data_IF_503529679640
#
_entry.id   IF_503529679640
#
_cell.length_a   1.000
_cell.length_b   1.000
_cell.length_c   1.000
_cell.angle_alpha   90.00
_cell.angle_beta   90.00
_cell.angle_gamma   90.00
#
_symmetry.space_group_name_H-M   'P 1'
#
loop_
_entity.id
_entity.type
_entity.pdbx_description
1 polymer ?
#
# COMPACT_ATOMS: atom_id res chain seq x y z
N UNK A 1 -33.00 -38.05 41.95
CA UNK A 1 -34.25 -37.61 42.43
C UNK A 1 -35.54 -38.28 41.83
N UNK A 2 -36.20 -38.72 42.90
CA UNK A 2 -37.33 -40.00 43.10
C UNK A 2 -38.25 -39.24 42.36
N UNK A 3 -39.44 -40.19 41.41
CA UNK A 3 -40.44 -39.77 40.96
C UNK A 3 -41.26 -39.07 41.52
N UNK A 4 -41.51 -39.91 43.37
CA UNK A 4 -42.39 -39.21 44.21
C UNK A 4 -42.29 -37.63 44.46
N UNK A 5 -40.75 -36.93 43.96
CA UNK A 5 -40.65 -36.05 44.45
C UNK A 5 -41.84 -34.81 43.24
N UNK A 6 -41.18 -35.12 42.31
CA UNK A 6 -41.79 -34.42 41.06
C UNK A 6 -43.40 -33.98 41.10
N UNK A 7 -43.80 -35.05 41.58
CA UNK A 7 -45.37 -35.24 41.22
C UNK A 7 -46.06 -34.48 42.84
N UNK A 8 -45.29 -34.02 43.67
CA UNK A 8 -45.14 -32.96 45.17
C UNK A 8 -45.37 -32.01 44.75
N UNK A 9 -44.58 -31.48 43.60
CA UNK A 9 -44.35 -29.89 43.44
C UNK A 9 -45.43 -29.81 42.06
N UNK A 10 -45.72 -30.46 40.94
CA UNK A 10 -46.79 -30.57 40.27
C UNK A 10 -47.84 -30.14 40.69
N UNK A 11 -48.32 -30.21 41.98
CA UNK A 11 -49.78 -30.27 42.78
C UNK A 11 -50.05 -29.42 43.66
N UNK A 12 -48.65 -28.56 44.11
CA UNK A 12 -48.96 -26.89 44.66
C UNK A 12 -49.62 -25.84 43.41
N UNK A 13 -50.52 -25.60 43.75
CA UNK A 13 -51.06 -24.08 43.15
C UNK A 13 -49.85 -22.91 43.28
N UNK A 14 -48.76 -23.36 43.62
CA UNK A 14 -47.96 -22.15 43.83
C UNK A 14 -47.36 -21.84 42.69
N UNK A 15 -47.94 -20.88 41.64
CA UNK A 15 -47.36 -20.21 40.19
C UNK A 15 -46.10 -19.90 41.02
N UNK A 16 -45.40 -20.20 39.77
CA UNK A 16 -43.84 -20.20 39.05
C UNK A 16 -43.52 -18.00 39.16
N UNK A 17 -42.87 -17.46 40.02
CA UNK A 17 -43.22 -16.24 39.84
C UNK A 17 -42.47 -15.42 38.44
N UNK A 18 -43.74 -14.80 37.71
CA UNK A 18 -43.57 -14.79 36.46
C UNK A 18 -42.74 -13.00 36.32
N UNK A 19 -41.49 -13.66 36.76
CA UNK A 19 -40.42 -12.40 35.96
C UNK A 19 -40.59 -11.14 34.87
N UNK A 20 -40.89 -10.53 34.86
CA UNK A 20 -41.49 -9.88 33.92
C UNK A 20 -40.16 -10.04 32.81
N UNK A 21 -40.58 -10.00 31.46
CA UNK A 21 -39.60 -9.97 30.13
C UNK A 21 -39.07 -8.87 30.27
N UNK A 22 -37.46 -9.09 30.43
CA UNK A 22 -36.52 -7.94 30.83
C UNK A 22 -36.55 -7.40 29.06
N UNK A 23 -37.17 -6.18 29.05
CA UNK A 23 -36.67 -5.12 27.80
C UNK A 23 -35.33 -4.50 27.99
N UNK A 24 -34.67 -5.43 27.86
CA UNK A 24 -33.33 -3.83 27.40
C UNK A 24 -33.13 -3.65 25.97
N UNK A 25 -33.26 -2.44 26.00
CA UNK A 25 -32.93 -2.00 24.42
C UNK A 25 -31.79 -2.25 23.87
N UNK A 26 -32.05 -3.36 23.12
CA UNK A 26 -31.05 -3.54 22.47
C UNK A 26 -30.58 -2.40 21.08
N UNK A 27 -28.83 -2.55 21.19
CA UNK A 27 -28.18 -1.62 19.82
C UNK A 27 -29.14 -2.28 18.56
N UNK A 28 -29.49 -3.56 18.77
CA UNK A 28 -30.18 -4.45 17.58
C UNK A 28 -31.67 -3.98 17.26
N UNK A 29 -32.43 -3.45 18.33
CA UNK A 29 -33.68 -3.20 18.20
C UNK A 29 -34.27 -1.84 16.96
N UNK A 30 -33.62 -1.14 16.53
CA UNK A 30 -33.83 -0.60 15.30
C UNK A 30 -33.34 -1.48 13.44
N UNK A 31 -32.79 -2.43 14.00
CA UNK A 31 -32.64 -3.75 12.96
C UNK A 31 -33.52 -4.62 13.37
N UNK A 32 -34.11 -5.12 14.29
CA UNK A 32 -34.86 -6.17 14.35
C UNK A 32 -36.20 -6.58 13.24
N UNK A 33 -36.91 -5.90 12.43
CA UNK A 33 -37.37 -5.76 11.30
C UNK A 33 -37.07 -6.58 10.21
N UNK A 34 -35.92 -6.05 10.06
CA UNK A 34 -34.81 -6.44 9.14
C UNK A 34 -34.10 -7.82 9.04
N UNK A 35 -33.69 -8.27 10.31
CA UNK A 35 -33.53 -9.37 11.00
C UNK A 35 -34.33 -10.57 10.76
N UNK A 36 -35.87 -10.14 11.18
CA UNK A 36 -36.86 -10.68 11.09
C UNK A 36 -36.94 -11.41 9.74
N UNK A 37 -36.95 -10.43 8.80
CA UNK A 37 -37.06 -10.48 7.43
C UNK A 37 -36.45 -12.06 6.94
N UNK A 38 -35.13 -11.58 7.08
CA UNK A 38 -33.73 -12.32 6.71
C UNK A 38 -33.99 -13.45 7.27
N UNK A 39 -34.30 -13.48 8.27
CA UNK A 39 -34.74 -14.92 9.48
C UNK A 39 -36.21 -15.74 8.30
N UNK A 40 -36.99 -15.04 8.48
CA UNK A 40 -38.19 -15.72 7.58
C UNK A 40 -37.77 -15.83 5.77
N UNK A 41 -36.75 -15.60 5.44
CA UNK A 41 -36.95 -15.40 4.22
C UNK A 41 -35.53 -17.20 4.20
N UNK A 42 -34.87 -17.42 5.20
CA UNK A 42 -34.22 -18.25 5.30
C UNK A 42 -35.04 -19.47 5.96
N UNK A 43 -36.05 -19.31 6.64
CA UNK A 43 -36.69 -20.37 7.02
C UNK A 43 -37.39 -21.06 6.13
N UNK A 44 -37.63 -20.87 4.74
CA UNK A 44 -38.52 -21.23 3.71
C UNK A 44 -37.61 -22.07 3.17
N UNK A 45 -36.08 -21.86 3.59
CA UNK A 45 -35.16 -22.93 2.43
C UNK A 45 -35.14 -23.87 2.96
N UNK A 46 -34.24 -25.26 2.18
CA UNK A 46 -34.46 -26.83 2.97
C UNK A 46 -33.37 -26.52 3.72
N UNK A 47 -33.30 -27.53 4.40
CA UNK A 47 -32.54 -27.77 5.33
C UNK A 47 -31.25 -27.76 5.20
N UNK A 48 -30.55 -28.32 3.95
CA UNK A 48 -29.16 -28.38 3.16
C UNK A 48 -29.14 -27.08 2.88
N UNK A 49 -29.43 -25.98 2.75
CA UNK A 49 -29.68 -24.35 2.41
C UNK A 49 -29.70 -23.59 3.16
N UNK A 50 -30.55 -23.81 4.29
CA UNK A 50 -30.07 -23.17 5.44
C UNK A 50 -29.03 -22.41 5.88
N UNK A 51 -28.96 -21.28 5.74
CA UNK A 51 -28.01 -20.82 6.65
C UNK A 51 -28.00 -20.34 7.70
N UNK A 52 -27.13 -20.24 9.24
CA UNK A 52 -27.24 -20.04 9.99
C UNK A 52 -26.94 -18.24 10.14
N UNK A 53 -27.20 -17.62 11.09
CA UNK A 53 -27.26 -15.95 11.14
C UNK A 53 -25.77 -15.81 11.21
N UNK A 54 -24.96 -16.31 11.51
CA UNK A 54 -23.32 -16.48 11.53
C UNK A 54 -22.73 -16.41 10.07
N UNK A 55 -23.67 -17.24 9.13
CA UNK A 55 -22.86 -17.82 7.38
C UNK A 55 -23.89 -16.60 7.06
N UNK A 56 -24.91 -16.09 7.34
CA UNK A 56 -25.55 -14.72 6.59
C UNK A 56 -24.52 -13.67 6.28
N UNK A 57 -24.35 -13.61 8.13
CA UNK A 57 -23.44 -12.00 8.10
C UNK A 57 -22.17 -12.06 7.62
N UNK A 58 -21.18 -13.33 7.39
CA UNK A 58 -20.23 -13.49 7.60
C UNK A 58 -20.18 -13.82 5.82
N UNK A 59 -20.92 -14.32 5.18
CA UNK A 59 -20.80 -14.49 3.92
C UNK A 59 -21.54 -13.04 2.75
N UNK A 60 -21.94 -12.40 3.33
CA UNK A 60 -22.72 -11.14 3.13
C UNK A 60 -22.34 -9.94 3.62
N UNK A 61 -21.15 -10.02 4.53
CA UNK A 61 -20.67 -8.56 5.64
C UNK A 61 -19.31 -9.15 4.82
N UNK A 62 -18.19 -9.90 4.56
CA UNK A 62 -17.11 -10.15 4.43
C UNK A 62 -16.75 -9.80 3.40
N UNK A 63 -17.19 -10.47 2.10
CA UNK A 63 -16.68 -9.89 0.48
C UNK A 63 -16.63 -8.66 0.45
N UNK A 64 -17.92 -7.96 0.97
CA UNK A 64 -17.96 -5.97 1.24
C UNK A 64 -16.59 -5.38 1.93
N UNK A 65 -16.78 -5.92 2.68
CA UNK A 65 -15.83 -5.21 3.96
C UNK A 65 -14.51 -5.61 3.31
N UNK A 66 -13.91 -6.70 2.68
CA UNK A 66 -12.57 -7.16 2.20
C UNK A 66 -11.82 -5.67 1.85
N UNK A 67 -12.13 -4.61 0.26
CA UNK A 67 -11.32 -3.88 0.17
C UNK A 67 -11.21 -2.67 1.55
N UNK A 68 -12.31 -2.47 2.16
CA UNK A 68 -12.09 -1.56 3.23
C UNK A 68 -11.63 -2.14 4.29
N UNK A 69 -11.31 -3.25 4.66
CA UNK A 69 -10.56 -3.80 5.72
C UNK A 69 -8.96 -3.67 5.39
N UNK A 70 -8.73 -3.65 3.64
CA UNK A 70 -7.46 -3.24 3.23
C UNK A 70 -6.64 -2.31 3.31
N UNK A 71 -7.75 -0.59 3.72
CA UNK A 71 -7.56 0.26 3.92
C UNK A 71 -6.82 0.54 5.04
N UNK A 72 -5.78 1.62 4.61
CA UNK A 72 -4.42 1.83 5.75
C UNK A 72 -5.56 2.63 6.94
N UNK A 73 -4.98 2.52 7.98
CA UNK A 73 -5.45 2.62 9.25
C UNK A 73 -7.02 2.00 9.66
N UNK A 74 -8.03 2.20 8.78
CA UNK A 74 -9.49 2.11 8.77
C UNK A 74 -9.52 0.59 9.09
N UNK A 75 -8.55 -0.30 8.19
CA UNK A 75 -9.26 -1.80 8.70
C UNK A 75 -8.52 -2.49 9.74
N UNK A 76 -7.12 -2.11 10.29
CA UNK A 76 -7.15 -2.39 11.30
C UNK A 76 -7.49 -1.56 12.72
N UNK A 77 -7.98 -0.06 12.72
CA UNK A 77 -8.76 0.46 13.53
C UNK A 77 -10.04 -0.62 13.83
N UNK A 78 -10.62 -0.79 12.61
CA UNK A 78 -12.22 -1.20 12.75
C UNK A 78 -11.85 -3.08 13.06
N UNK A 79 -10.58 -3.71 13.30
CA UNK A 79 -10.12 -5.02 13.71
C UNK A 79 -10.21 -4.26 15.51
N UNK A 80 -9.46 -3.60 16.02
CA UNK A 80 -9.24 -3.12 16.94
C UNK A 80 -10.55 -2.89 18.01
N UNK A 81 -11.42 -2.01 17.00
CA UNK A 81 -12.66 -1.61 17.43
C UNK A 81 -13.71 -3.27 17.89
N UNK A 82 -13.31 -4.39 17.35
CA UNK A 82 -13.95 -5.53 17.27
C UNK A 82 -13.41 -6.27 19.02
N UNK A 83 -12.22 -6.09 19.45
CA UNK A 83 -11.62 -6.69 20.16
C UNK A 83 -12.04 -5.93 21.28
N UNK A 84 -12.69 -4.71 21.39
CA UNK A 84 -12.89 -3.58 22.13
C UNK A 84 -14.45 -4.02 22.84
N UNK A 85 -15.15 -4.08 21.53
CA UNK A 85 -16.51 -4.63 21.93
C UNK A 85 -16.77 -5.80 21.89
N UNK A 86 -15.88 -7.11 22.05
CA UNK A 86 -15.69 -8.28 22.33
C UNK A 86 -15.63 -8.43 24.14
N UNK A 87 -14.33 -7.07 24.64
CA UNK A 87 -13.84 -7.47 25.98
C UNK A 87 -14.68 -6.50 26.60
N UNK A 88 -15.72 -5.84 25.98
CA UNK A 88 -17.21 -4.98 27.31
C UNK A 88 -17.87 -6.09 26.62
N UNK A 89 -18.15 -6.66 26.37
CA UNK A 89 -19.87 -7.96 26.34
C UNK A 89 -18.64 -8.66 27.45
N UNK A 90 -17.54 -9.24 27.52
CA UNK A 90 -17.13 -10.27 28.57
C UNK A 90 -17.26 -9.45 29.80
N UNK A 91 -16.82 -7.83 29.72
CA UNK A 91 -17.04 -7.32 30.87
C UNK A 91 -18.39 -7.20 31.83
N UNK A 92 -19.57 -7.57 31.10
CA UNK A 92 -20.86 -7.44 30.89
C UNK A 92 -21.14 -8.64 31.53
N UNK A 93 -20.54 -9.43 31.10
CA UNK A 93 -21.27 -11.43 31.58
C UNK A 93 -20.32 -11.71 32.92
N UNK A 94 -18.99 -10.84 33.26
CA UNK A 94 -18.35 -11.28 34.47
C UNK A 94 -18.73 -10.30 36.07
N UNK A 95 -19.24 -10.95 36.89
CA UNK A 95 -19.79 -10.56 38.47
C UNK A 95 -18.75 -9.28 38.34
N UNK A 96 -17.55 -9.51 38.67
CA UNK A 96 -16.28 -7.95 38.78
C UNK A 96 -15.96 -7.81 38.02
N UNK A 97 -14.74 -6.58 37.43
CA UNK A 97 -14.33 -5.88 37.04
C UNK A 97 -12.87 -6.40 36.90
N UNK A 98 -12.03 -7.15 37.80
CA UNK A 98 -11.48 -7.88 37.94
C UNK A 98 -11.41 -9.75 37.66
N UNK A 99 -12.41 -10.44 37.09
CA UNK A 99 -12.80 -11.40 36.97
C UNK A 99 -12.25 -11.89 35.13
N UNK A 100 -12.87 -10.65 34.82
CA UNK A 100 -12.88 -9.84 33.70
C UNK A 100 -11.43 -9.86 32.87
N UNK A 101 -11.06 -9.09 33.90
CA UNK A 101 -9.46 -8.83 33.66
C UNK A 101 -8.40 -10.12 33.94
N UNK A 102 -8.71 -10.80 34.74
CA UNK A 102 -7.84 -12.48 34.65
C UNK A 102 -8.48 -13.13 33.73
N UNK A 103 -9.79 -13.15 33.42
CA UNK A 103 -9.90 -13.81 32.12
C UNK A 103 -9.17 -13.83 30.09
N UNK A 104 -8.76 -12.36 30.38
CA UNK A 104 -7.57 -11.50 29.10
C UNK A 104 -6.37 -11.61 29.67
N UNK A 105 -6.37 -11.64 31.41
CA UNK A 105 -4.76 -12.02 31.28
C UNK A 105 -4.25 -13.59 31.00
N UNK A 106 -5.02 -14.63 31.34
CA UNK A 106 -4.90 -15.84 30.87
C UNK A 106 -4.33 -15.92 29.51
N UNK A 107 -4.67 -14.80 28.24
CA UNK A 107 -3.81 -15.02 27.38
C UNK A 107 -2.50 -15.03 26.76
N UNK A 108 -2.01 -13.59 27.94
CA UNK A 108 -0.55 -13.60 28.07
C UNK A 108 0.33 -14.08 29.48
N UNK A 109 -0.29 -14.18 30.14
CA UNK A 109 0.35 -14.96 31.31
C UNK A 109 0.07 -16.63 31.43
N UNK A 110 -0.52 -16.74 30.88
CA UNK A 110 -1.07 -18.36 30.84
C UNK A 110 -1.97 -18.43 32.10
N UNK A 111 -3.06 -19.86 32.20
CA UNK A 111 -3.74 -20.12 32.85
C UNK A 111 -3.13 -20.19 34.44
N UNK A 112 -1.46 -20.55 34.70
CA UNK A 112 -1.42 -20.60 35.69
C UNK A 112 -1.00 -19.69 36.78
N UNK A 113 0.05 -18.10 36.02
CA UNK A 113 0.63 -17.46 36.33
C UNK A 113 -0.30 -16.15 36.79
N UNK A 114 -1.91 -16.12 36.36
CA UNK A 114 -2.89 -15.13 36.03
C UNK A 114 -3.59 -14.93 37.52
N UNK A 115 -2.99 -15.44 38.27
CA UNK A 115 -3.65 -15.89 39.59
C UNK A 115 -2.54 -15.27 40.73
N UNK A 116 -1.57 -15.41 40.50
CA UNK A 116 -0.49 -14.32 41.01
C UNK A 116 -0.28 -12.48 40.54
N UNK A 117 -0.56 -12.57 39.19
CA UNK A 117 -0.57 -11.58 38.75
C UNK A 117 -1.48 -10.48 39.59
N UNK A 118 -0.76 -8.95 40.04
CA UNK A 118 -0.96 -7.89 40.38
C UNK A 118 -1.80 -7.14 38.65
N UNK A 119 -3.14 -6.86 38.85
CA UNK A 119 -3.57 -6.89 37.65
C UNK A 119 -3.69 -4.74 37.62
N UNK A 120 -3.53 -4.38 38.68
CA UNK A 120 -3.16 -2.83 38.61
C UNK A 120 -2.33 -2.85 38.54
N UNK A 121 -0.97 -3.44 38.48
CA UNK A 121 0.24 -3.05 38.16
C UNK A 121 0.87 -3.15 36.85
N UNK A 122 -0.28 -4.47 36.13
CA UNK A 122 0.00 -4.77 35.08
C UNK A 122 -0.94 -3.56 33.96
N UNK A 123 -2.36 -2.85 34.61
CA UNK A 123 -2.33 -2.16 33.91
C UNK A 123 -1.54 -1.33 33.64
N UNK A 124 -1.29 -0.50 34.74
CA UNK A 124 -0.87 0.77 34.76
C UNK A 124 0.95 0.49 33.59
N UNK A 125 1.00 -0.60 32.92
CA UNK A 125 2.09 -0.77 31.94
C UNK A 125 1.73 -0.15 31.08
N UNK A 126 0.50 0.38 30.73
CA UNK A 126 -0.01 1.18 29.21
C UNK A 126 0.96 2.55 29.15
N UNK A 127 1.63 2.85 30.43
CA UNK A 127 2.28 3.95 29.99
C UNK A 127 3.64 3.83 29.43
N UNK A 128 3.52 2.67 28.87
CA UNK A 128 5.20 2.02 28.24
C UNK A 128 4.85 1.94 26.50
N UNK A 129 3.26 2.16 26.55
CA UNK A 129 2.58 2.35 25.01
C UNK A 129 2.53 3.56 24.52
N UNK A 130 3.33 4.60 25.24
CA UNK A 130 3.55 6.02 24.41
C UNK A 130 4.80 6.34 23.45
N UNK A 131 5.07 7.19 22.87
CA UNK A 131 5.99 7.74 21.57
C UNK A 131 5.78 6.84 19.96
N UNK A 132 6.49 7.31 19.30
CA UNK A 132 6.30 7.11 17.62
C UNK A 132 6.05 5.67 17.02
N UNK A 133 6.85 4.51 17.72
CA UNK A 133 6.97 3.15 17.32
C UNK A 133 5.89 2.79 18.11
N UNK A 134 5.46 2.52 19.53
CA UNK A 134 4.55 2.28 19.90
C UNK A 134 3.22 2.40 19.58
N UNK A 135 2.92 3.59 19.28
CA UNK A 135 1.64 4.30 18.53
C UNK A 135 1.82 4.22 17.22
N UNK A 136 2.72 3.74 16.29
CA UNK A 136 2.94 3.22 14.98
C UNK A 136 2.75 1.73 14.91
N UNK A 137 3.40 1.15 15.77
CA UNK A 137 3.10 -0.79 15.79
C UNK A 137 1.17 -0.70 16.23
N UNK A 138 0.82 -0.01 17.29
CA UNK A 138 -0.59 0.07 17.79
C UNK A 138 -1.62 0.28 16.13
N UNK A 139 -1.17 1.35 15.51
CA UNK A 139 -2.01 2.00 14.52
C UNK A 139 -2.41 1.08 13.46
N UNK A 140 -1.08 0.18 12.75
CA UNK A 140 -0.86 -0.79 11.81
C UNK A 140 -1.73 -1.85 11.86
N UNK A 141 -1.84 -1.98 13.83
CA UNK A 141 -1.67 -3.55 14.08
C UNK A 141 -3.47 -3.89 14.22
N UNK A 142 -3.72 -5.21 13.58
CA UNK A 142 -5.34 -5.15 14.35
C UNK A 142 -6.17 -5.76 15.13
N UNK A 143 -4.93 -5.59 16.47
CA UNK A 143 -5.17 -6.54 17.84
C UNK A 143 -4.38 -5.36 18.45
N UNK A 144 -5.23 -4.76 19.41
CA UNK A 144 -4.80 -4.10 20.74
C UNK A 144 -4.26 -4.45 21.94
N UNK A 145 -3.28 -3.87 22.13
CA UNK A 145 -2.47 -4.00 23.14
C UNK A 145 -2.84 -4.61 24.47
N UNK A 146 -2.25 -6.21 25.13
CA UNK A 146 -3.20 -6.70 26.18
C UNK A 146 -3.17 -5.41 27.30
N UNK A 147 -1.97 -4.88 27.74
CA UNK A 147 -2.34 -4.05 28.87
C UNK A 147 -3.46 -2.91 28.40
N UNK A 148 -3.25 -2.01 27.39
CA UNK A 148 -4.82 -1.05 27.10
C UNK A 148 -6.19 -2.16 27.20
N UNK A 149 -6.01 -3.31 27.06
CA UNK A 149 -6.91 -3.96 26.86
C UNK A 149 -7.74 -4.01 28.80
N UNK A 150 -6.95 -5.02 28.84
CA UNK A 150 -6.96 -5.03 30.69
C UNK A 150 -7.19 -3.78 31.34
N UNK A 151 -6.81 -2.52 31.33
CA UNK A 151 -6.78 -1.12 31.70
C UNK A 151 -8.34 -0.96 31.55
N UNK A 152 -8.92 -0.66 29.92
CA UNK A 152 -10.43 -0.71 29.86
C UNK A 152 -11.23 -1.55 30.56
N UNK A 153 -11.03 -2.54 30.67
CA UNK A 153 -12.05 -3.48 31.08
C UNK A 153 -11.65 -3.22 33.05
N UNK A 154 -10.73 -3.23 33.61
CA UNK A 154 -10.52 -2.65 35.10
C UNK A 154 -11.01 -1.82 35.61
N UNK A 155 -10.71 -0.41 34.51
CA UNK A 155 -11.47 0.52 35.07
C UNK A 155 -11.99 1.71 33.78
N UNK A 156 -12.85 1.80 33.51
CA UNK A 156 -13.86 2.68 32.07
C UNK A 156 -13.02 4.06 32.26
N UNK A 157 -13.08 4.53 33.17
CA UNK A 157 -12.30 5.85 32.94
C UNK A 157 -11.00 6.42 33.17
N UNK A 158 -10.37 5.11 33.21
CA UNK A 158 -8.69 5.59 32.57
C UNK A 158 -8.42 6.46 31.54
N UNK A 159 -7.66 7.73 32.23
CA UNK A 159 -6.97 8.33 30.94
C UNK A 159 -6.16 7.73 29.88
N UNK A 160 -6.64 6.97 28.35
CA UNK A 160 -5.18 5.89 27.90
C UNK A 160 -4.64 7.10 27.30
N UNK A 161 -2.91 7.00 27.50
CA UNK A 161 -2.19 7.61 26.70
C UNK A 161 -2.48 8.21 25.55
N UNK A 162 -2.75 8.80 24.86
CA UNK A 162 -2.38 9.54 23.74
C UNK A 162 -1.70 9.40 22.40
N UNK A 163 -1.94 8.82 21.35
CA UNK A 163 -1.11 8.42 20.01
C UNK A 163 -0.13 9.26 19.66
N UNK A 164 1.22 9.04 19.10
CA UNK A 164 1.48 10.03 18.39
C UNK A 164 1.40 10.46 17.14
N UNK A 165 0.98 12.00 16.74
CA UNK A 165 0.49 12.66 15.62
C UNK A 165 1.29 11.73 14.48
N UNK A 166 1.80 11.88 14.18
CA UNK A 166 3.01 11.64 13.23
C UNK A 166 3.35 10.00 12.57
N UNK A 167 2.97 9.07 13.90
CA UNK A 167 2.61 7.66 13.66
C UNK A 167 1.43 7.39 12.58
N UNK A 168 0.82 8.40 12.75
CA UNK A 168 -0.61 8.31 11.37
C UNK A 168 -0.30 8.52 9.65
N UNK A 169 1.09 9.88 10.08
CA UNK A 169 1.42 9.70 8.43
C UNK A 169 2.41 8.76 7.98
N UNK A 170 3.26 7.72 8.39
CA UNK A 170 3.33 6.73 8.43
C UNK A 170 2.38 5.48 8.15
N UNK A 171 1.86 5.62 9.08
CA UNK A 171 0.07 4.45 8.97
C UNK A 171 -0.63 4.83 7.65
N UNK A 172 -0.79 5.67 7.44
CA UNK A 172 -1.57 6.25 5.87
C UNK A 172 -0.91 5.48 4.85
N UNK A 173 0.52 4.90 4.95
CA UNK A 173 0.72 3.96 3.93
C UNK A 173 0.91 2.48 3.98
N UNK A 174 0.91 2.16 5.18
CA UNK A 174 0.66 0.98 5.29
C UNK A 174 -0.61 0.61 5.55
N UNK A 175 -1.02 -0.95 4.06
CA UNK A 175 -2.14 -1.55 4.41
C UNK A 175 -2.50 -2.46 5.25
N UNK A 176 -3.60 -2.55 5.40
CA UNK A 176 -3.76 -3.69 6.94
C UNK A 176 -3.26 -5.27 5.88
N UNK A 177 -2.58 -5.74 7.02
CA UNK A 177 -1.86 -6.98 6.67
C UNK A 177 -3.50 -8.26 7.32
N UNK A 178 -4.52 -8.01 7.14
CA UNK A 178 -5.28 -8.81 7.99
C UNK A 178 -5.19 -9.82 9.21
N UNK A 179 -5.17 -11.09 8.94
CA UNK A 179 -4.92 -12.32 10.23
C UNK A 179 -3.74 -12.40 10.38
N UNK A 180 -2.97 -11.80 9.70
CA UNK A 180 -1.57 -12.28 9.68
C UNK A 180 -0.84 -10.58 10.56
N UNK A 181 -1.18 -9.89 10.75
CA UNK A 181 -1.14 -8.64 12.05
C UNK A 181 -0.72 -7.50 10.83
N UNK A 182 -0.31 -6.20 11.53
CA UNK A 182 0.25 -5.33 11.39
C UNK A 182 1.98 -5.59 10.30
N UNK A 183 2.68 -6.22 10.82
CA UNK A 183 3.92 -6.61 10.55
C UNK A 183 3.66 -7.19 8.42
N UNK A 184 2.83 -7.86 8.48
CA UNK A 184 2.51 -7.94 6.78
C UNK A 184 2.42 -7.09 6.43
N UNK A 185 1.26 -5.82 6.90
CA UNK A 185 1.34 -4.89 6.24
C UNK A 185 2.32 -4.26 6.25
N UNK A 186 3.67 -3.71 6.84
CA UNK A 186 4.82 -3.34 6.41
C UNK A 186 5.43 -4.28 5.49
N UNK A 187 5.70 -5.36 5.23
CA UNK A 187 6.13 -6.35 4.16
C UNK A 187 5.65 -6.20 2.97
N UNK A 188 4.15 -6.22 2.82
CA UNK A 188 3.11 -5.55 1.75
C UNK A 188 3.63 -4.54 1.12
N UNK A 189 3.80 -3.04 2.24
CA UNK A 189 4.79 -1.70 1.41
C UNK A 189 6.01 -2.08 1.20
N UNK A 190 6.59 -2.35 1.64
CA UNK A 190 8.32 -2.59 0.90
C UNK A 190 8.20 -3.70 -0.02
N UNK A 191 7.41 -4.03 -0.39
CA UNK A 191 7.24 -4.89 -1.55
C UNK A 191 6.31 -3.81 -2.87
N UNK A 192 5.64 -2.94 -2.49
CA UNK A 192 4.93 -2.21 -3.69
C UNK A 192 6.08 -1.07 -3.69
N UNK A 193 7.09 -0.54 -2.59
CA UNK A 193 8.25 0.12 -3.43
C UNK A 193 9.27 -0.63 -4.06
N UNK A 194 9.89 -1.29 -4.04
CA UNK A 194 10.55 -2.13 -4.62
C UNK A 194 9.73 -2.56 -5.87
N UNK A 195 8.88 -3.03 -6.02
CA UNK A 195 7.92 -2.90 -7.74
C UNK A 195 8.12 -1.57 -8.27
N UNK A 196 7.69 -0.55 -7.45
CA UNK A 196 7.59 0.61 -8.11
C UNK A 196 8.60 0.91 -8.75
N UNK A 197 10.03 0.95 -7.78
CA UNK A 197 11.39 1.50 -8.10
C UNK A 197 11.91 0.21 -9.54
N UNK A 198 11.47 -0.46 -9.48
CA UNK A 198 11.88 -1.44 -10.58
C UNK A 198 10.97 -1.44 -11.45
N UNK A 199 10.26 -0.23 -11.70
CA UNK A 199 9.39 -0.09 -12.82
C UNK A 199 9.94 1.19 -13.27
N UNK A 200 10.21 2.35 -12.60
CA UNK A 200 10.65 3.59 -12.64
C UNK A 200 11.90 4.11 -12.88
N UNK A 201 12.68 3.33 -12.06
CA UNK A 201 14.13 3.01 -12.23
C UNK A 201 14.94 3.48 -13.93
N UNK A 202 14.36 1.80 -14.29
CA UNK A 202 14.61 1.77 -16.04
C UNK A 202 14.34 3.17 -16.85
N UNK A 203 12.78 3.31 -16.27
CA UNK A 203 12.19 4.36 -17.40
C UNK A 203 12.62 5.75 -17.17
N UNK A 204 12.98 5.99 -15.94
CA UNK A 204 14.02 7.48 -15.51
C UNK A 204 15.25 7.15 -16.30
N UNK A 205 16.00 6.31 -16.38
CA UNK A 205 17.52 5.92 -17.21
C UNK A 205 17.02 6.11 -18.47
N UNK A 206 16.29 5.60 -18.87
CA UNK A 206 15.92 5.80 -20.74
C UNK A 206 15.44 7.33 -21.12
N UNK A 207 14.60 7.88 -20.15
CA UNK A 207 14.22 9.37 -20.54
C UNK A 207 15.84 10.30 -20.21
N UNK A 208 16.28 10.19 -19.36
CA UNK A 208 17.78 10.64 -19.55
C UNK A 208 18.69 10.71 -20.00
N UNK A 209 18.59 9.20 -20.66
CA UNK A 209 19.44 9.36 -22.30
C UNK A 209 19.15 9.47 -23.05
N UNK A 210 17.95 9.73 -23.37
CA UNK A 210 17.45 9.89 -24.77
C UNK A 210 17.30 11.87 -24.24
N UNK A 211 17.08 12.51 -23.51
CA UNK A 211 17.73 13.71 -23.34
C UNK A 211 18.75 14.44 -23.57
N UNK A 212 20.21 13.45 -23.41
CA UNK A 212 21.33 13.34 -23.08
C UNK A 212 22.01 13.24 -24.95
N UNK A 213 21.07 12.26 -25.53
CA UNK A 213 21.41 12.29 -27.12
C UNK A 213 20.97 13.11 -27.67
N UNK A 214 19.72 13.62 -27.37
CA UNK A 214 18.75 14.64 -27.86
C UNK A 214 19.75 16.35 -27.79
N UNK A 215 19.97 16.65 -26.69
CA UNK A 215 20.96 17.65 -26.71
C UNK A 215 22.75 18.01 -27.42
N UNK A 216 22.76 16.49 -27.63
CA UNK A 216 23.94 16.50 -28.30
C UNK A 216 23.57 16.78 -30.31
N UNK A 217 22.47 16.11 -30.27
CA UNK A 217 21.81 16.52 -31.81
C UNK A 217 21.82 17.99 -32.05
N UNK A 218 20.79 18.57 -30.82
CA UNK A 218 20.25 20.15 -31.13
C UNK A 218 21.60 20.39 -31.50
N UNK A 219 22.91 20.86 -30.14
CA UNK A 219 23.63 21.27 -30.16
C UNK A 219 24.70 21.15 -31.53
N UNK A 220 24.91 20.18 -32.44
CA UNK A 220 25.50 19.25 -33.43
C UNK A 220 25.11 19.97 -35.09
N UNK A 221 23.61 20.95 -34.13
CA UNK A 221 22.81 21.10 -35.63
C UNK A 221 23.62 22.12 -36.87
N UNK A 222 24.28 22.97 -36.18
CA UNK A 222 25.51 24.50 -36.89
C UNK A 222 26.43 23.73 -37.63
N UNK A 223 27.42 22.67 -37.08
CA UNK A 223 27.98 21.86 -37.83
C UNK A 223 27.67 20.78 -38.42
N UNK A 224 26.47 20.05 -38.59
CA UNK A 224 25.70 19.44 -39.65
C UNK A 224 25.43 20.20 -40.80
N UNK A 225 24.67 21.41 -40.53
CA UNK A 225 24.57 22.59 -41.97
C UNK A 225 25.73 22.94 -42.09
N UNK A 226 26.76 23.59 -41.71
CA UNK A 226 27.97 24.23 -42.57
C UNK A 226 28.31 22.93 -43.35
N UNK A 227 28.63 21.66 -42.95
CA UNK A 227 29.51 20.31 -43.21
C UNK A 227 28.18 19.93 -44.53
N UNK A 228 26.95 20.36 -44.42
CA UNK A 228 25.85 19.69 -45.61
C UNK A 228 26.23 20.97 -46.80
N UNK A 229 26.38 22.07 -46.43
CA UNK A 229 26.77 23.21 -47.61
C UNK A 229 27.90 23.37 -48.40
N UNK A 230 28.91 22.91 -47.15
CA UNK A 230 30.11 22.75 -47.96
C UNK A 230 30.06 21.94 -49.52
N UNK A 231 29.91 20.64 -48.84
CA UNK A 231 29.50 19.28 -49.68
C UNK A 231 28.77 19.07 -50.97
N UNK A 232 27.69 20.58 -50.29
CA UNK A 232 26.71 20.53 -51.74
C UNK A 232 27.48 21.54 -52.87
N UNK A 233 28.20 22.30 -52.34
CA UNK A 233 29.07 23.36 -53.23
C UNK A 233 30.05 22.55 -53.93
N UNK A 234 31.14 21.85 -53.20
CA UNK A 234 32.18 21.11 -53.63
C UNK A 234 32.00 19.83 -53.90
N UNK A 235 31.19 19.11 -53.85
CA UNK A 235 31.38 17.90 -53.99
C UNK A 235 32.24 17.27 -52.89
N UNK A 236 33.06 17.35 -52.21
CA UNK A 236 34.47 17.28 -51.36
C UNK A 236 34.19 16.97 -50.25
N UNK A 237 34.77 15.99 -48.99
CA UNK A 237 34.07 15.88 -47.29
C UNK A 237 35.44 17.36 -47.12
N UNK A 238 34.91 17.89 -46.48
CA UNK A 238 35.29 18.78 -45.58
C UNK A 238 36.02 18.73 -44.47
N UNK A 239 37.17 18.79 -44.03
CA UNK A 239 37.65 19.04 -42.45
C UNK A 239 36.59 20.05 -41.81
N UNK A 240 36.32 19.94 -40.13
CA UNK A 240 35.71 20.57 -39.53
C UNK A 240 36.10 22.20 -40.14
N UNK A 241 37.81 22.67 -39.93
CA UNK A 241 38.54 23.89 -40.21
C UNK A 241 37.60 24.38 -41.53
N UNK A 242 37.94 23.06 -42.76
CA UNK A 242 37.50 23.89 -44.08
C UNK A 242 36.13 24.54 -44.30
N UNK A 243 35.21 23.72 -43.75
CA UNK A 243 33.48 23.97 -43.02
C UNK A 243 33.54 25.11 -42.57
N UNK A 244 34.69 25.89 -41.89
CA UNK A 244 34.29 26.95 -41.12
C UNK A 244 33.32 26.66 -39.54
N UNK A 245 33.74 25.19 -39.12
CA UNK A 245 32.55 24.87 -38.19
C UNK A 245 33.82 24.77 -37.05
N UNK A 246 33.79 23.91 -35.35
CA UNK A 246 34.61 23.25 -34.48
C UNK A 246 33.86 22.55 -34.16
N UNK A 247 35.43 21.56 -34.24
CA UNK A 247 35.23 20.12 -33.62
C UNK A 247 34.60 20.17 -32.10
N UNK A 248 34.28 20.93 -31.41
CA UNK A 248 34.33 21.10 -30.15
C UNK A 248 32.47 21.74 -29.97
N UNK A 249 32.03 20.57 -29.62
CA UNK A 249 30.47 21.50 -29.15
C UNK A 249 30.41 22.23 -27.83
N UNK A 250 29.53 22.69 -27.23
CA UNK A 250 29.54 23.75 -26.50
C UNK A 250 29.68 23.56 -25.38
N UNK A 251 29.04 22.25 -24.89
CA UNK A 251 29.59 21.21 -23.45
C UNK A 251 31.09 21.22 -23.27
N UNK A 252 32.18 21.61 -24.32
CA UNK A 252 33.45 20.89 -24.08
C UNK A 252 33.46 19.50 -24.96
N UNK A 253 32.82 18.98 -25.31
CA UNK A 253 33.08 17.32 -26.15
C UNK A 253 33.53 17.78 -27.58
N UNK A 254 34.53 17.04 -27.74
CA UNK A 254 34.94 17.01 -28.65
C UNK A 254 34.24 15.65 -30.02
N UNK A 255 34.05 16.27 -31.00
CA UNK A 255 32.99 15.47 -32.54
C UNK A 255 34.45 15.05 -33.38
N UNK A 256 34.08 13.66 -33.83
CA UNK A 256 35.02 13.11 -35.32
C UNK A 256 34.31 13.31 -36.45
N UNK A 257 35.30 13.12 -37.36
CA UNK A 257 34.30 13.23 -38.80
C UNK A 257 35.25 12.33 -39.52
N UNK A 258 34.59 11.26 -40.43
CA UNK A 258 34.96 10.10 -40.99
C UNK A 258 35.21 11.53 -42.05
N UNK A 259 36.47 10.83 -42.60
CA UNK A 259 36.77 11.86 -43.98
C UNK A 259 36.48 10.43 -45.65
N UNK A 260 35.76 9.57 -45.08
CA UNK A 260 35.32 9.07 -46.22
C UNK A 260 34.14 8.98 -46.71
N UNK A 261 33.29 8.82 -45.38
CA UNK A 261 31.65 9.04 -45.70
C UNK A 261 30.90 10.28 -44.62
N UNK A 262 31.66 11.37 -44.52
CA UNK A 262 31.18 12.41 -43.95
C UNK A 262 30.89 12.21 -42.30
N UNK A 263 30.62 11.09 -42.19
CA UNK A 263 29.57 10.67 -40.81
C UNK A 263 30.51 11.27 -39.36
N UNK A 264 29.77 12.19 -38.86
CA UNK A 264 29.96 12.80 -37.83
C UNK A 264 30.02 12.07 -36.11
N UNK A 265 30.81 11.50 -35.32
CA UNK A 265 30.30 11.13 -34.35
C UNK A 265 31.11 11.86 -33.29
N UNK A 266 29.93 11.86 -32.02
CA UNK A 266 29.75 12.64 -30.92
C UNK A 266 29.70 11.13 -29.99
N UNK A 267 30.73 11.96 -28.96
CA UNK A 267 30.92 10.51 -27.92
C UNK A 267 29.74 11.41 -26.83
N UNK A 268 28.91 10.65 -26.38
CA UNK A 268 28.29 10.98 -25.47
C UNK A 268 28.30 10.39 -23.99
N UNK A 269 28.04 10.22 -23.17
CA UNK A 269 27.56 9.51 -21.52
C UNK A 269 27.41 8.29 -21.86
N UNK A 270 26.11 7.98 -22.67
CA UNK A 270 25.75 6.75 -23.04
C UNK A 270 26.39 6.09 -24.08
N UNK A 271 27.25 6.37 -24.32
CA UNK A 271 27.95 5.92 -26.36
C UNK A 271 27.90 7.29 -27.00
N UNK A 272 28.59 6.44 -28.64
CA UNK A 272 28.34 7.77 -29.55
C UNK A 272 27.45 7.53 -30.23
N UNK A 273 26.57 8.83 -30.62
CA UNK A 273 25.99 9.70 -31.51
C UNK A 273 26.51 9.21 -32.98
N UNK A 274 25.60 8.65 -33.61
CA UNK A 274 26.60 8.94 -35.07
C UNK A 274 25.79 9.71 -35.71
N UNK A 275 26.00 10.70 -36.74
CA UNK A 275 25.66 11.21 -37.29
C UNK A 275 25.38 11.15 -39.16
N UNK A 276 24.50 10.51 -39.64
CA UNK A 276 24.88 10.22 -40.95
C UNK A 276 24.16 11.24 -42.00
N UNK A 277 24.84 11.79 -42.99
CA UNK A 277 24.26 12.46 -44.14
C UNK A 277 23.53 11.13 -45.12
N UNK A 278 22.59 11.87 -45.72
CA UNK A 278 21.77 10.90 -46.21
C UNK A 278 21.24 11.68 -47.43
N UNK A 279 21.80 11.70 -48.60
CA UNK A 279 21.52 12.40 -50.47
C UNK A 279 20.20 11.99 -49.79
N UNK A 280 19.51 13.38 -50.03
CA UNK A 280 17.79 13.53 -50.51
C UNK A 280 17.60 14.79 -51.71
N UNK A 281 16.54 14.44 -52.59
CA UNK A 281 15.69 15.58 -53.44
C UNK A 281 14.92 16.65 -52.65
N UNK A 282 14.73 16.08 -51.46
CA UNK A 282 13.54 16.68 -50.84
C UNK A 282 14.54 17.90 -50.16
N UNK A 283 15.60 17.97 -49.06
CA UNK A 283 16.43 19.01 -48.61
C UNK A 283 17.05 20.16 -49.89
N UNK A 284 16.94 21.32 -49.43
CA UNK A 284 17.28 22.55 -50.27
C UNK A 284 18.92 22.43 -50.62
N UNK A 285 19.78 21.96 -49.72
CA UNK A 285 21.00 21.35 -49.82
C UNK A 285 21.36 19.83 -50.83
N UNK A 286 20.28 19.12 -50.87
CA UNK A 286 20.22 17.78 -50.73
C UNK A 286 20.93 16.85 -49.81
N UNK A 287 21.06 16.94 -48.67
CA UNK A 287 21.68 16.69 -47.74
C UNK A 287 20.67 16.26 -46.48
N UNK A 288 19.83 15.23 -46.22
CA UNK A 288 19.07 15.18 -44.62
C UNK A 288 20.20 14.15 -43.79
N UNK A 289 20.35 14.92 -42.98
CA UNK A 289 21.13 14.13 -41.64
C UNK A 289 19.95 13.08 -40.78
N UNK A 290 20.06 11.80 -40.67
CA UNK A 290 19.75 10.91 -39.68
C UNK A 290 20.35 10.63 -38.46
N UNK A 291 19.88 9.95 -37.48
CA UNK A 291 21.14 9.35 -36.51
C UNK A 291 20.84 7.79 -36.03
N UNK A 292 21.87 7.43 -35.70
CA UNK A 292 22.40 6.09 -35.61
C UNK A 292 23.24 5.88 -34.08
N UNK A 293 22.71 4.90 -33.46
CA UNK A 293 23.39 4.42 -32.17
C UNK A 293 24.83 3.87 -33.07
N UNK A 294 25.63 4.66 -32.29
CA UNK A 294 27.26 3.99 -31.94
C UNK A 294 27.36 3.66 -31.73
N UNK A 295 28.91 3.54 -31.09
CA UNK A 295 29.53 2.47 -30.04
C UNK A 295 29.18 2.43 -28.42
N UNK A 296 28.46 1.52 -28.03
CA UNK A 296 28.59 1.64 -26.62
C UNK A 296 26.52 2.51 -26.25
N UNK A 297 26.40 2.63 -27.59
CA UNK A 297 24.98 2.94 -27.81
C UNK A 297 23.84 2.59 -27.63
N UNK A 298 22.90 2.45 -26.93
CA UNK A 298 21.36 1.68 -26.98
C UNK A 298 20.68 2.37 -27.75
N UNK A 299 20.13 1.47 -28.98
CA UNK A 299 19.09 2.17 -29.55
C UNK A 299 17.80 2.70 -29.14
N UNK A 300 17.53 2.39 -27.82
CA UNK A 300 16.51 3.01 -27.31
C UNK A 300 16.68 4.40 -26.75
N UNK A 301 18.10 4.32 -26.57
CA UNK A 301 18.87 5.85 -25.94
C UNK A 301 18.00 7.21 -27.31
N UNK A 302 17.98 6.87 -28.64
CA UNK A 302 17.48 7.70 -29.97
C UNK A 302 16.40 8.68 -29.36
N UNK A 303 16.60 9.61 -29.48
CA UNK A 303 15.30 10.29 -29.40
C UNK A 303 14.66 10.13 -30.96
N UNK A 304 12.88 9.83 -31.14
CA UNK A 304 12.19 9.73 -31.81
C UNK A 304 12.05 11.59 -33.35
N UNK A 305 12.81 12.59 -33.16
CA UNK A 305 13.04 13.45 -33.43
C UNK A 305 14.55 12.93 -34.91
N UNK A 306 14.80 12.52 -34.52
CA UNK A 306 16.14 11.81 -35.16
C UNK A 306 16.06 10.62 -35.90
N UNK A 307 15.07 9.71 -35.59
CA UNK A 307 14.80 8.26 -36.66
C UNK A 307 14.04 8.51 -37.59
N UNK A 308 13.19 9.47 -37.89
CA UNK A 308 12.10 9.71 -38.71
C UNK A 308 12.60 11.27 -39.22
N UNK A 309 13.40 10.84 -40.74
CA UNK A 309 13.39 11.80 -41.69
C UNK A 309 11.64 12.30 -41.54
N UNK A 310 11.39 13.52 -41.45
CA UNK A 310 9.57 14.03 -42.27
C UNK A 310 9.59 12.94 -43.77
#
# INVERSE_FOLDING_TARGET
MARNTVKKYLRSDETEPTYAKRVSSSKLDPFAEKLAIWLGMEATKSRKQRRNLKQIYTLTGHLWRLPILWLPLLGAAYSRAKEYSCDRHGRACCETAESAARALLVLGAGPRRVHAMDINAYARQITYSIGFWASFHEIINGYPWLTKRVSMVVNKDVAVPKRNPFAYILGVFVPYGGASGGGAGFIVLVAIIGILAAVALPAYQEYTDKATVSQAWLQAAPTRSKLADFYAQRKEIPTFEEAGTSDTLSDGTHMSLNPESMVVEVPTKVGVLNMVPKVSSSAPNGIVWECHAGDGMKPTALPKACSKSP
#
